data_IF_542175023638
#
_entry.id   IF_542175023638
#
_cell.length_a   1.000
_cell.length_b   1.000
_cell.length_c   1.000
_cell.angle_alpha   90.00
_cell.angle_beta   90.00
_cell.angle_gamma   90.00
#
_symmetry.space_group_name_H-M   'P 1'
#
loop_
_entity.id
_entity.type
_entity.pdbx_description
1 polymer ?
#
# COMPACT_ATOMS: atom_id res chain seq x y z
N UNK A 1 6.83 19.96 6.33
CA UNK A 1 7.57 19.22 6.76
C UNK A 1 9.10 19.11 7.98
N UNK A 2 9.16 20.92 7.90
CA UNK A 2 9.98 21.23 9.04
C UNK A 2 9.33 20.24 10.21
N UNK A 3 8.90 20.80 11.15
CA UNK A 3 8.39 20.05 12.28
C UNK A 3 9.18 18.31 12.38
N UNK A 4 8.44 18.20 11.14
CA UNK A 4 8.86 16.45 11.52
C UNK A 4 10.23 16.03 11.34
N UNK A 5 11.25 16.80 10.54
CA UNK A 5 12.28 17.14 10.40
C UNK A 5 13.45 17.14 11.93
N UNK A 6 12.92 18.27 12.45
CA UNK A 6 13.00 18.54 13.99
C UNK A 6 12.88 17.95 14.96
N UNK A 7 11.72 17.15 14.80
CA UNK A 7 11.52 15.96 15.88
C UNK A 7 11.83 14.49 15.10
N UNK A 8 13.14 14.35 14.50
CA UNK A 8 13.48 13.16 13.67
C UNK A 8 12.63 11.81 13.38
N UNK A 9 11.06 12.61 13.41
CA UNK A 9 10.06 11.25 12.60
C UNK A 9 10.55 10.66 11.22
N UNK A 10 11.63 11.90 10.52
CA UNK A 10 11.26 11.82 8.96
C UNK A 10 12.78 12.40 8.62
N UNK A 11 13.56 11.89 7.87
CA UNK A 11 14.95 12.28 7.60
C UNK A 11 15.07 12.39 5.99
N UNK A 12 15.88 12.91 5.17
CA UNK A 12 16.14 12.79 3.96
C UNK A 12 17.37 12.72 3.84
N UNK A 13 17.85 11.68 2.97
CA UNK A 13 18.87 11.02 2.37
C UNK A 13 19.91 12.07 1.84
N UNK A 14 20.83 10.99 1.51
CA UNK A 14 21.85 11.83 0.32
C UNK A 14 21.15 11.87 -1.19
N UNK A 15 20.36 11.25 -1.40
CA UNK A 15 19.58 11.01 -2.59
C UNK A 15 18.17 11.93 -2.70
N UNK A 16 17.91 12.61 -1.30
CA UNK A 16 16.64 13.65 -1.50
C UNK A 16 15.58 12.45 -1.09
N UNK A 17 16.10 11.37 -0.78
CA UNK A 17 14.91 10.51 -0.64
C UNK A 17 14.28 10.74 1.34
N UNK A 18 12.65 11.39 0.92
CA UNK A 18 12.30 11.11 2.22
C UNK A 18 12.39 9.63 2.88
N UNK A 19 12.81 9.63 4.01
CA UNK A 19 12.75 8.09 4.92
C UNK A 19 11.98 8.90 5.96
N UNK A 20 11.11 7.63 6.14
CA UNK A 20 10.55 7.12 7.92
C UNK A 20 11.27 6.62 8.79
N UNK A 21 11.25 7.03 9.89
CA UNK A 21 11.77 6.09 10.93
C UNK A 21 10.81 4.79 10.84
N UNK A 22 12.02 3.81 11.40
CA UNK A 22 11.33 2.27 11.48
C UNK A 22 10.41 1.89 12.47
N UNK A 23 10.45 2.84 13.52
CA UNK A 23 9.28 2.55 14.21
C UNK A 23 8.37 3.09 14.28
N UNK A 24 8.17 4.56 13.22
CA UNK A 24 6.93 5.31 13.29
C UNK A 24 6.15 4.70 11.78
N UNK A 25 6.97 3.69 11.01
CA UNK A 25 6.28 3.40 10.13
C UNK A 25 5.49 1.37 10.93
N UNK A 26 6.02 1.56 11.70
CA UNK A 26 5.37 0.23 12.16
C UNK A 26 4.34 0.68 13.60
N UNK A 27 4.28 1.42 14.08
CA UNK A 27 3.51 2.30 14.77
C UNK A 27 1.89 2.81 13.85
N UNK A 28 2.63 3.48 12.31
CA UNK A 28 1.54 3.33 11.38
C UNK A 28 0.92 2.33 10.61
N UNK A 29 1.69 1.05 10.57
CA UNK A 29 0.96 -0.38 10.43
C UNK A 29 0.17 -0.69 11.53
N UNK A 30 0.44 -0.52 12.68
CA UNK A 30 -0.19 -1.38 14.31
C UNK A 30 -1.46 0.00 13.99
N UNK A 31 -1.83 1.41 13.90
CA UNK A 31 -2.93 1.44 13.65
C UNK A 31 -3.48 1.45 12.53
N UNK A 32 -3.48 1.16 11.71
CA UNK A 32 -4.07 0.36 10.48
C UNK A 32 -4.16 -1.32 10.76
N UNK A 33 -3.31 -2.28 11.13
CA UNK A 33 -3.99 -3.19 11.33
C UNK A 33 -5.13 -3.45 12.55
N UNK A 34 -5.18 -1.99 13.45
CA UNK A 34 -6.27 -2.26 14.55
C UNK A 34 -7.65 -1.48 13.74
N UNK A 35 -7.97 -1.45 12.59
CA UNK A 35 -8.89 -0.84 11.83
C UNK A 35 -9.63 -2.61 11.70
N UNK A 36 -8.75 -3.21 10.93
CA UNK A 36 -9.45 -4.59 10.77
C UNK A 36 -8.51 -5.80 11.04
N UNK A 37 -8.49 -6.11 12.14
CA UNK A 37 -7.22 -7.27 12.35
C UNK A 37 -7.40 -8.47 11.43
N UNK A 38 -8.90 -8.52 11.63
CA UNK A 38 -9.05 -10.07 10.69
C UNK A 38 -9.87 -9.79 9.13
N UNK A 39 -9.81 -9.04 8.98
CA UNK A 39 -10.53 -8.43 7.43
C UNK A 39 -9.95 -7.53 6.96
N UNK A 40 -8.42 -7.68 6.15
CA UNK A 40 -7.73 -6.90 5.33
C UNK A 40 -8.23 -5.97 4.51
N UNK A 41 -9.52 -6.32 3.30
CA UNK A 41 -10.33 -5.78 2.90
C UNK A 41 -10.92 -4.07 3.28
N UNK A 42 -11.35 -4.65 5.18
CA UNK A 42 -11.77 -3.25 5.81
C UNK A 42 -10.75 -2.24 5.82
N UNK A 43 -9.22 -2.38 5.81
CA UNK A 43 -8.31 -1.52 6.15
C UNK A 43 -8.15 -0.61 5.35
N UNK A 44 -7.81 1.33 5.81
CA UNK A 44 -7.81 1.80 5.15
C UNK A 44 -6.94 2.05 3.87
N UNK A 45 -5.51 1.24 4.50
CA UNK A 45 -4.31 1.23 3.71
C UNK A 45 -3.84 -0.66 3.71
N UNK A 46 -3.27 -0.93 2.44
CA UNK A 46 -3.15 -2.04 1.73
C UNK A 46 -1.57 -2.14 1.74
N UNK A 47 -0.35 -3.12 2.07
CA UNK A 47 0.83 -3.15 1.75
C UNK A 47 1.51 -4.50 1.69
N UNK A 48 0.70 -5.18 2.58
CA UNK A 48 0.80 -6.92 2.14
C UNK A 48 0.69 -7.37 0.95
N UNK A 49 1.81 -8.39 0.23
CA UNK A 49 1.55 -8.54 -1.28
C UNK A 49 0.46 -9.51 -0.92
N UNK A 50 0.23 -10.68 -0.60
CA UNK A 50 -0.60 -12.09 -0.54
C UNK A 50 -1.63 -11.38 -0.27
N UNK A 51 -2.29 -10.89 0.82
CA UNK A 51 -3.45 -9.76 1.43
C UNK A 51 -3.93 -8.87 -0.17
N UNK A 52 -3.11 -8.01 -0.33
CA UNK A 52 -3.09 -7.19 -1.81
C UNK A 52 -3.97 -8.22 -3.09
N UNK A 53 -2.84 -9.38 -3.51
CA UNK A 53 -3.20 -10.14 -4.65
C UNK A 53 -4.50 -11.31 -4.31
N UNK A 54 -4.83 -11.38 -3.24
CA UNK A 54 -6.08 -12.24 -2.69
C UNK A 54 -7.37 -11.28 -3.00
N UNK A 55 -7.39 -9.92 -2.66
CA UNK A 55 -8.52 -8.89 -2.92
C UNK A 55 -8.62 -8.36 -4.56
N UNK A 56 -7.43 -8.04 -4.68
CA UNK A 56 -7.34 -7.84 -6.48
C UNK A 56 -8.08 -8.76 -6.67
N UNK A 57 -7.49 -10.24 -6.97
CA UNK A 57 -7.98 -11.40 -7.67
C UNK A 57 -9.61 -11.72 -7.32
N UNK A 58 -9.96 -11.33 -5.97
CA UNK A 58 -11.48 -11.60 -5.81
C UNK A 58 -12.34 -10.44 -6.50
N UNK A 59 -11.64 -9.03 -7.26
CA UNK A 59 -12.64 -8.43 -7.47
C UNK A 59 -13.55 -7.28 -6.55
N UNK A 60 -12.74 -7.67 -5.18
CA UNK A 60 -13.39 -7.13 -4.02
C UNK A 60 -12.56 -5.73 -3.46
N UNK A 61 -12.18 -4.74 -4.19
CA UNK A 61 -12.11 -3.58 -4.68
C UNK A 61 -12.68 -2.84 -3.32
N UNK A 62 -12.17 -2.18 -2.18
CA UNK A 62 -13.70 -2.09 -1.27
C UNK A 62 -13.51 -0.78 -1.19
N UNK A 63 -14.37 0.39 -0.74
CA UNK A 63 -14.77 1.66 -1.01
C UNK A 63 -14.14 1.95 0.37
N UNK A 64 -13.67 1.61 1.49
CA UNK A 64 -12.40 1.57 2.24
C UNK A 64 -10.97 1.91 2.15
N UNK A 65 -10.65 1.40 1.13
CA UNK A 65 -9.29 1.57 0.82
C UNK A 65 -8.78 3.04 0.21
N UNK A 66 -7.77 3.20 1.08
CA UNK A 66 -7.61 5.07 0.11
C UNK A 66 -5.82 4.59 0.18
N UNK A 67 -4.99 3.85 0.44
CA UNK A 67 -3.61 3.47 -0.42
C UNK A 67 -3.90 1.93 -0.36
N UNK A 68 -2.73 1.89 -1.34
CA UNK A 68 -2.61 0.58 -1.95
C UNK A 68 -1.37 0.43 -2.58
N UNK A 69 -0.69 -0.16 -1.86
CA UNK A 69 1.18 -0.11 -2.06
C UNK A 69 1.02 -1.95 -2.65
N UNK A 70 1.72 -2.50 -3.92
CA UNK A 70 2.05 -3.77 -4.16
C UNK A 70 3.53 -3.80 -5.10
N UNK A 71 4.45 -4.84 -4.71
CA UNK A 71 5.04 -5.15 -5.34
C UNK A 71 5.64 -6.55 -5.90
N UNK A 72 5.69 -6.27 -7.36
CA UNK A 72 5.47 -7.75 -8.18
C UNK A 72 7.29 -7.96 -8.13
N UNK A 73 7.20 -9.49 -7.93
CA UNK A 73 8.36 -10.18 -8.11
C UNK A 73 9.08 -9.89 -9.56
N UNK A 74 10.58 -9.95 -9.55
CA UNK A 74 11.06 -9.20 -10.86
C UNK A 74 11.31 -11.20 -12.04
N UNK A 75 10.85 -11.97 -11.07
CA UNK A 75 11.00 -13.57 -12.31
C UNK A 75 9.56 -13.82 -12.64
N UNK A 76 8.60 -12.96 -12.27
CA UNK A 76 7.39 -13.70 -12.48
C UNK A 76 6.31 -12.63 -13.05
N UNK A 77 5.79 -12.15 -14.96
CA UNK A 77 4.63 -11.26 -14.80
C UNK A 77 3.48 -11.59 -14.45
N UNK A 78 3.32 -11.20 -13.16
CA UNK A 78 1.85 -11.20 -12.98
C UNK A 78 0.66 -10.51 -13.58
N UNK A 79 0.27 -10.63 -14.00
CA UNK A 79 -1.58 -10.43 -14.50
C UNK A 79 -1.88 -9.55 -13.41
N UNK A 80 -2.63 -8.51 -13.47
CA UNK A 80 -3.33 -7.27 -12.35
C UNK A 80 -4.83 -7.47 -13.42
N UNK A 81 -5.39 -7.81 -12.27
CA UNK A 81 -7.13 -6.89 -13.21
C UNK A 81 -7.56 -6.06 -12.56
N UNK A 82 -7.59 -4.79 -13.45
CA UNK A 82 -7.70 -3.49 -13.67
C UNK A 82 -8.82 -3.19 -12.91
N UNK A 83 -10.00 -3.85 -13.21
CA UNK A 83 -11.65 -3.40 -12.16
C UNK A 83 -11.95 -3.63 -11.15
N UNK A 84 -10.56 -4.14 -10.79
CA UNK A 84 -10.92 -4.03 -9.02
C UNK A 84 -10.44 -3.02 -8.37
N UNK A 85 -10.24 -1.99 -9.20
CA UNK A 85 -9.67 -0.48 -8.90
C UNK A 85 -10.71 -0.14 -9.32
N UNK A 86 -11.65 0.07 -9.63
CA UNK A 86 -13.08 0.29 -10.10
C UNK A 86 -13.96 0.75 -9.14
N UNK A 87 -13.92 -0.13 -8.18
CA UNK A 87 -14.46 -0.16 -7.20
C UNK A 87 -13.85 0.48 -5.92
N UNK A 88 -12.45 0.70 -5.72
CA UNK A 88 -11.60 1.40 -4.74
C UNK A 88 -11.84 2.80 -5.05
N UNK A 89 -13.07 3.71 -4.68
CA UNK A 89 -13.60 4.89 -5.27
C UNK A 89 -12.63 6.24 -4.42
N UNK A 90 -12.18 5.50 -2.78
CA UNK A 90 -11.04 6.35 -2.00
C UNK A 90 -10.18 6.22 -2.32
N UNK A 91 -9.32 5.43 -3.47
CA UNK A 91 -8.08 5.24 -3.36
C UNK A 91 -7.64 6.72 -4.08
N UNK A 92 -6.19 6.99 -2.85
CA UNK A 92 -5.74 8.11 -2.54
C UNK A 92 -3.73 8.48 -3.16
N UNK A 93 -4.04 6.93 -2.88
CA UNK A 93 -2.12 6.59 -3.04
C UNK A 93 -2.11 5.41 -3.90
N UNK A 94 -1.68 4.59 -4.91
CA UNK A 94 -1.41 4.29 -5.52
C UNK A 94 0.50 3.91 -6.01
N UNK A 95 1.25 2.71 -5.45
CA UNK A 95 1.56 2.44 -5.87
C UNK A 95 2.80 0.76 -6.28
N UNK A 96 2.69 0.85 -7.56
CA UNK A 96 3.62 0.01 -8.08
C UNK A 96 4.84 -0.28 -8.19
N UNK A 97 5.51 -1.88 -8.48
CA UNK A 97 6.72 -1.84 -8.64
C UNK A 97 6.59 -3.29 -8.78
N UNK A 98 8.02 -2.95 -9.70
CA UNK A 98 8.37 -4.89 -10.59
C UNK A 98 7.56 -4.62 -11.66
N UNK A 99 7.83 -6.05 -12.29
CA UNK A 99 7.42 -6.19 -13.79
C UNK A 99 5.66 -6.92 -13.46
N UNK A 100 4.76 -6.47 -14.13
CA UNK A 100 3.41 -6.59 -13.97
C UNK A 100 3.13 -6.73 -15.69
N UNK A 101 1.71 -7.30 -16.46
CA UNK A 101 0.70 -6.94 -17.19
C UNK A 101 -0.20 -6.62 -16.93
N UNK A 102 -1.19 -6.03 -18.19
CA UNK A 102 -2.42 -5.86 -17.59
C UNK A 102 -3.44 -7.00 -18.32
N UNK A 103 -4.10 -7.26 -17.75
CA UNK A 103 -5.74 -8.30 -18.29
C UNK A 103 -6.39 -7.32 -18.68
N UNK A 104 -6.99 -6.65 -19.03
CA UNK A 104 -7.93 -6.37 -20.20
C UNK A 104 -9.14 -7.42 -19.96
#
# INVERSE_FOLDING_TARGET
MKVLLERSLVTVDKGNKLRMHDLLRDMGRQIVFEESPFVPENCSRLWQRVEVFDILSKYKGTEVVQGLTLKFPNENIVSLNTEAFQKMCKLRLLQLAGNFSKQV
#
